data_IF_673812409943
#
_entry.id   IF_673812409943
#
_cell.length_a   1.000
_cell.length_b   1.000
_cell.length_c   1.000
_cell.angle_alpha   90.00
_cell.angle_beta   90.00
_cell.angle_gamma   90.00
#
_symmetry.space_group_name_H-M   'P 1'
#
loop_
_entity.id
_entity.type
_entity.pdbx_description
1 polymer ?
#
# COMPACT_ATOMS: atom_id res chain seq x y z
N UNK A 1 -7.33 -18.01 -4.72
CA UNK A 1 -8.23 -17.06 -5.20
C UNK A 1 -7.55 -15.51 -4.74
N UNK A 2 -6.89 -15.71 -3.96
CA UNK A 2 -6.18 -14.04 -3.14
C UNK A 2 -5.80 -13.43 -4.14
N UNK A 3 -5.06 -13.37 -5.09
CA UNK A 3 -4.87 -12.82 -6.43
C UNK A 3 -5.59 -12.47 -7.30
N UNK A 4 -7.33 -13.14 -7.39
CA UNK A 4 -8.49 -12.55 -8.31
C UNK A 4 -8.39 -11.52 -8.06
N UNK A 5 -8.97 -10.79 -6.92
CA UNK A 5 -9.64 -9.32 -7.03
C UNK A 5 -8.37 -8.48 -7.04
N UNK A 6 -7.07 -8.99 -6.55
CA UNK A 6 -6.04 -8.20 -6.92
C UNK A 6 -5.50 -7.56 -8.39
N UNK A 7 -5.68 -8.76 -8.97
CA UNK A 7 -5.62 -8.80 -10.76
C UNK A 7 -6.75 -7.86 -11.37
N UNK A 8 -8.07 -8.07 -10.78
CA UNK A 8 -9.14 -7.06 -11.23
C UNK A 8 -8.90 -5.88 -11.05
N UNK A 9 -8.68 -5.41 -9.71
CA UNK A 9 -8.17 -3.82 -9.69
C UNK A 9 -7.17 -3.83 -10.42
N UNK A 10 -6.29 -4.07 -10.19
CA UNK A 10 -4.94 -3.53 -10.54
C UNK A 10 -5.38 -3.72 -12.46
N UNK A 11 -6.06 -4.16 -13.13
CA UNK A 11 -5.76 -4.36 -14.09
C UNK A 11 -7.11 -2.75 -14.77
N UNK A 12 -7.60 -2.12 -13.78
CA UNK A 12 -8.55 -0.63 -14.13
C UNK A 12 -7.77 0.09 -15.46
N UNK A 13 -8.66 0.44 -15.86
CA UNK A 13 -9.74 0.29 -16.71
C UNK A 13 -10.25 -0.94 -17.57
N UNK A 14 -9.63 -1.85 -17.55
CA UNK A 14 -9.41 -2.95 -18.81
C UNK A 14 -10.44 -4.34 -18.54
N UNK A 15 -10.72 -4.56 -17.88
CA UNK A 15 -11.41 -5.80 -17.07
C UNK A 15 -12.23 -6.12 -18.90
N UNK A 16 -13.04 -4.96 -19.41
CA UNK A 16 -13.70 -5.98 -20.37
C UNK A 16 -12.58 -6.47 -21.87
N UNK A 17 -12.09 -5.79 -21.76
CA UNK A 17 -11.22 -6.73 -22.72
C UNK A 17 -9.96 -7.70 -22.37
N UNK A 18 -9.80 -7.83 -20.95
CA UNK A 18 -8.88 -9.17 -20.74
C UNK A 18 -9.29 -9.95 -20.81
N UNK A 19 -10.44 -10.67 -20.56
CA UNK A 19 -10.64 -12.12 -21.01
C UNK A 19 -11.01 -12.38 -22.66
N UNK A 20 -11.46 -11.78 -23.93
CA UNK A 20 -11.19 -11.70 -25.19
C UNK A 20 -9.27 -11.41 -25.39
N UNK A 21 -8.89 -10.77 -24.99
CA UNK A 21 -7.21 -10.79 -25.05
C UNK A 21 -6.60 -11.92 -24.93
N UNK A 22 -6.88 -12.71 -23.66
CA UNK A 22 -6.54 -13.71 -23.52
C UNK A 22 -7.15 -15.01 -24.12
N UNK A 23 -8.50 -15.16 -24.32
CA UNK A 23 -8.58 -16.03 -25.50
C UNK A 23 -7.83 -16.11 -26.81
N UNK A 24 -7.60 -14.88 -27.73
CA UNK A 24 -6.91 -14.26 -28.61
C UNK A 24 -5.57 -14.82 -28.45
N UNK A 25 -4.69 -14.31 -26.76
CA UNK A 25 -3.74 -15.22 -27.05
C UNK A 25 -3.11 -16.42 -27.26
N UNK A 26 -4.52 -17.44 -27.19
CA UNK A 26 -4.63 -18.95 -26.80
C UNK A 26 -4.27 -19.14 -28.21
N UNK A 27 -5.18 -18.48 -29.36
CA UNK A 27 -5.29 -19.18 -30.83
C UNK A 27 -4.17 -19.38 -31.15
N UNK A 28 -3.99 -20.80 -32.28
CA UNK A 28 -3.16 -20.40 -33.27
C UNK A 28 -2.74 -19.79 -34.20
N UNK A 29 -1.64 -18.85 -34.39
CA UNK A 29 -1.10 -18.84 -35.86
C UNK A 29 -0.53 -19.94 -37.05
N UNK A 30 -1.21 -19.70 -37.71
CA UNK A 30 -0.52 -21.14 -38.55
C UNK A 30 0.86 -20.39 -38.85
N UNK A 31 1.66 -21.55 -38.48
CA UNK A 31 3.25 -21.70 -39.20
C UNK A 31 4.56 -20.86 -38.59
N UNK A 32 4.79 -20.39 -37.20
CA UNK A 32 4.98 -19.73 -36.86
C UNK A 32 6.30 -20.19 -35.80
N UNK A 33 7.40 -20.10 -35.49
CA UNK A 33 8.42 -21.12 -35.03
C UNK A 33 8.32 -20.13 -33.48
N UNK A 34 7.81 -19.43 -33.13
CA UNK A 34 7.48 -18.47 -31.78
C UNK A 34 6.64 -17.89 -31.93
N UNK A 35 5.67 -17.65 -30.86
CA UNK A 35 4.31 -17.14 -30.61
C UNK A 35 4.38 -16.41 -29.33
N UNK A 36 4.58 -14.88 -29.42
CA UNK A 36 4.62 -14.16 -28.72
C UNK A 36 3.48 -14.38 -27.34
N UNK A 37 2.56 -14.03 -27.82
CA UNK A 37 0.86 -13.76 -27.36
C UNK A 37 1.38 -14.68 -26.61
N UNK A 38 1.31 -16.01 -27.00
CA UNK A 38 1.56 -17.27 -25.70
C UNK A 38 2.12 -17.37 -24.88
N UNK A 39 3.70 -16.98 -25.17
CA UNK A 39 4.47 -16.66 -24.39
C UNK A 39 4.19 -15.52 -23.28
N UNK A 40 3.33 -14.90 -23.34
CA UNK A 40 3.19 -13.50 -22.53
C UNK A 40 2.13 -14.35 -21.48
N UNK A 41 0.76 -15.26 -22.54
CA UNK A 41 -0.12 -15.92 -21.81
C UNK A 41 0.29 -16.68 -20.46
N UNK A 42 1.73 -17.65 -20.75
CA UNK A 42 2.32 -18.74 -20.20
C UNK A 42 2.54 -17.80 -18.80
N UNK A 43 3.57 -17.20 -19.40
CA UNK A 43 4.04 -15.83 -18.11
C UNK A 43 3.27 -15.05 -17.31
N UNK A 44 2.04 -15.22 -17.32
CA UNK A 44 1.01 -14.81 -17.03
C UNK A 44 0.56 -16.07 -15.84
N UNK A 45 0.27 -16.89 -16.72
CA UNK A 45 -0.26 -18.00 -15.42
C UNK A 45 0.91 -18.80 -14.88
N UNK A 46 2.15 -18.68 -15.26
CA UNK A 46 3.37 -19.12 -14.12
C UNK A 46 3.35 -18.16 -12.97
N UNK A 47 3.33 -16.80 -13.31
CA UNK A 47 3.51 -15.96 -12.60
C UNK A 47 2.15 -15.94 -11.19
N UNK A 48 1.06 -16.21 -11.67
CA UNK A 48 -0.29 -16.03 -11.07
C UNK A 48 -0.19 -17.33 -10.16
N UNK A 49 -0.19 -18.28 -10.77
CA UNK A 49 -0.07 -20.01 -10.25
C UNK A 49 1.27 -20.05 -8.89
N UNK A 50 2.44 -19.55 -9.80
CA UNK A 50 3.44 -19.84 -8.57
C UNK A 50 2.91 -18.91 -7.17
N UNK A 51 2.80 -17.55 -7.26
CA UNK A 51 2.35 -16.90 -5.76
C UNK A 51 1.02 -17.32 -5.30
N UNK A 52 0.01 -18.32 -6.36
CA UNK A 52 -1.59 -18.35 -5.61
C UNK A 52 -0.97 -19.68 -4.75
N UNK A 53 0.41 -20.54 -5.00
CA UNK A 53 0.39 -21.86 -4.46
C UNK A 53 1.47 -21.38 -3.17
N UNK A 54 1.90 -20.04 -3.22
CA UNK A 54 2.95 -20.02 -1.71
C UNK A 54 2.00 -19.63 -0.93
N UNK A 55 2.17 -19.81 0.44
CA UNK A 55 1.92 -20.02 1.75
C UNK A 55 2.00 -18.38 2.02
N UNK A 56 3.11 -17.54 1.61
CA UNK A 56 3.44 -15.93 2.01
C UNK A 56 2.89 -15.59 0.46
N UNK A 57 1.55 -14.38 1.01
CA UNK A 57 0.93 -13.50 -0.15
C UNK A 57 0.74 -12.03 0.46
N UNK A 58 1.61 -11.50 -0.94
CA UNK A 58 1.62 -10.06 -0.80
C UNK A 58 1.11 -9.68 -2.06
N UNK A 59 0.07 -8.43 -2.23
CA UNK A 59 -0.43 -7.68 -3.69
C UNK A 59 1.04 -7.66 -3.92
N UNK A 60 2.22 -7.00 -3.96
CA UNK A 60 2.65 -6.52 -4.80
C UNK A 60 3.52 -7.97 -5.55
N UNK A 61 3.62 -9.17 -5.05
CA UNK A 61 4.05 -10.52 -5.29
C UNK A 61 3.59 -10.64 -7.03
N UNK A 62 2.25 -9.91 -7.52
CA UNK A 62 1.83 -10.57 -9.22
C UNK A 62 2.37 -9.26 -9.87
N UNK A 63 2.96 -8.33 -9.51
CA UNK A 63 3.64 -7.03 -10.69
C UNK A 63 3.87 -7.45 -11.29
N UNK A 64 4.63 -8.59 -11.58
CA UNK A 64 5.83 -8.54 -12.70
C UNK A 64 4.64 -9.53 -14.05
N UNK A 65 3.45 -9.50 -13.85
CA UNK A 65 2.20 -10.31 -14.58
C UNK A 65 1.87 -8.91 -15.49
N UNK A 66 1.50 -7.68 -14.38
CA UNK A 66 0.63 -6.49 -15.71
C UNK A 66 1.83 -6.22 -16.88
N UNK A 67 2.77 -5.90 -17.15
CA UNK A 67 3.21 -5.96 -18.22
C UNK A 67 3.27 -6.63 -19.58
N UNK A 68 2.94 -7.80 -18.97
CA UNK A 68 2.83 -8.97 -20.02
C UNK A 68 1.00 -9.02 -20.39
N UNK A 69 0.35 -8.83 -19.06
CA UNK A 69 -1.24 -8.56 -19.74
C UNK A 69 -1.29 -7.32 -20.32
N UNK A 70 -0.23 -6.22 -19.96
CA UNK A 70 -0.92 -4.91 -20.97
C UNK A 70 -0.19 -4.74 -22.29
N UNK A 71 0.51 -5.62 -22.53
CA UNK A 71 1.00 -6.63 -23.96
C UNK A 71 0.01 -7.22 -24.40
N UNK A 72 -0.59 -7.91 -23.92
CA UNK A 72 -2.20 -8.73 -24.80
C UNK A 72 -2.81 -8.11 -24.88
N UNK A 73 -3.65 -7.01 -24.12
CA UNK A 73 -4.63 -5.99 -23.88
C UNK A 73 -4.91 -5.28 -25.18
N UNK A 74 -3.69 -4.79 -24.95
CA UNK A 74 -3.28 -3.52 -26.17
C UNK A 74 -3.06 -4.44 -27.46
N UNK A 75 -2.53 -5.19 -27.72
CA UNK A 75 -2.25 -6.15 -29.14
C UNK A 75 -4.07 -6.32 -29.26
N UNK A 76 -4.71 -6.67 -28.96
CA UNK A 76 -6.40 -7.19 -28.49
C UNK A 76 -6.90 -5.90 -28.93
N UNK A 77 -7.01 -4.86 -28.75
CA UNK A 77 -7.22 -3.42 -28.79
C UNK A 77 -7.30 -2.33 -29.73
N UNK A 78 -5.47 -3.09 -30.55
CA UNK A 78 -5.55 -2.29 -31.69
C UNK A 78 -6.59 -3.05 -33.20
N UNK A 79 -7.54 -4.14 -32.93
CA UNK A 79 -8.16 -4.66 -34.24
C UNK A 79 -9.54 -4.76 -32.59
N UNK A 80 -9.75 -4.94 -31.86
CA UNK A 80 -10.78 -4.68 -31.04
C UNK A 80 -12.49 -3.74 -31.72
N UNK A 81 -13.54 -4.53 -31.89
CA UNK A 81 -15.03 -4.37 -32.31
C UNK A 81 -15.06 -2.54 -31.07
N UNK A 82 -15.61 -1.63 -32.13
CA UNK A 82 -15.81 -0.90 -31.27
C UNK A 82 -16.80 -1.20 -30.10
N UNK A 83 -18.02 -1.41 -30.91
CA UNK A 83 -18.84 -1.87 -29.34
C UNK A 83 -18.01 -2.56 -27.62
N UNK A 84 -16.90 -3.02 -28.03
CA UNK A 84 -16.13 -3.36 -26.86
C UNK A 84 -15.33 -2.30 -26.34
N UNK A 85 -14.90 -1.19 -26.94
CA UNK A 85 -14.16 -0.09 -26.48
C UNK A 85 -15.17 0.99 -26.19
N UNK A 86 -16.62 0.90 -26.36
CA UNK A 86 -17.77 1.31 -26.44
C UNK A 86 -17.86 0.80 -24.44
N UNK A 87 -18.11 -0.45 -24.64
CA UNK A 87 -18.45 -1.25 -23.26
C UNK A 87 -17.15 -1.00 -22.10
N UNK A 88 -16.01 -0.71 -22.50
CA UNK A 88 -14.60 -0.61 -21.86
C UNK A 88 -14.99 0.78 -21.30
N UNK A 89 -15.38 1.66 -22.06
CA UNK A 89 -15.69 3.35 -21.54
C UNK A 89 -16.92 3.39 -20.96
N UNK A 90 -18.16 2.56 -20.90
CA UNK A 90 -19.09 2.98 -20.45
C UNK A 90 -18.89 2.17 -18.86
N UNK A 91 -18.18 0.79 -18.92
CA UNK A 91 -18.11 0.41 -17.16
C UNK A 91 -16.90 1.34 -16.76
N UNK A 92 -15.69 1.82 -17.35
CA UNK A 92 -15.37 2.78 -16.81
C UNK A 92 -15.71 4.17 -16.04
N UNK A 93 -16.42 4.11 -16.92
CA UNK A 93 -17.40 5.77 -16.37
C UNK A 93 -18.37 5.16 -15.48
N UNK A 94 -18.89 4.18 -15.07
CA UNK A 94 -19.88 3.73 -14.65
C UNK A 94 -18.83 3.26 -12.78
N UNK A 95 -18.17 2.68 -13.06
CA UNK A 95 -17.19 2.26 -12.04
C UNK A 95 -16.82 3.55 -11.17
N UNK A 96 -16.15 4.45 -12.00
CA UNK A 96 -15.64 5.80 -11.60
C UNK A 96 -16.96 6.49 -11.26
N UNK A 97 -17.60 6.87 -10.65
CA UNK A 97 -19.10 7.76 -10.67
C UNK A 97 -19.25 6.70 -9.34
N UNK A 98 -19.30 5.48 -9.54
CA UNK A 98 -19.57 4.51 -8.17
C UNK A 98 -18.80 5.02 -7.15
N UNK A 99 -17.44 4.95 -7.06
CA UNK A 99 -16.30 4.92 -6.44
C UNK A 99 -16.27 6.74 -5.83
N UNK A 100 -16.64 7.65 -6.48
CA UNK A 100 -17.02 9.22 -6.30
C UNK A 100 -18.17 8.81 -5.25
N UNK A 101 -19.65 8.28 -5.74
CA UNK A 101 -20.67 7.75 -5.11
C UNK A 101 -20.35 7.28 -3.83
N UNK A 102 -19.52 6.61 -3.73
CA UNK A 102 -19.51 5.63 -2.48
C UNK A 102 -18.00 6.18 -1.46
N UNK A 103 -17.77 7.15 -2.04
CA UNK A 103 -16.23 7.75 -1.47
C UNK A 103 -16.26 8.31 -0.02
N UNK A 104 -17.64 8.52 0.56
CA UNK A 104 -18.00 8.99 1.97
C UNK A 104 -18.33 7.46 2.66
N UNK A 105 -18.47 6.41 2.41
CA UNK A 105 -18.18 4.69 2.61
C UNK A 105 -17.36 4.67 3.62
N UNK A 106 -16.04 5.23 3.05
CA UNK A 106 -14.99 5.06 3.44
C UNK A 106 -14.72 5.34 4.99
N UNK A 107 -15.44 5.71 5.79
CA UNK A 107 -15.48 6.04 7.01
C UNK A 107 -15.89 4.84 7.83
N UNK A 108 -16.71 3.88 7.33
CA UNK A 108 -16.71 2.03 7.72
C UNK A 108 -15.44 1.83 8.30
N UNK A 109 -14.24 2.25 7.32
CA UNK A 109 -12.72 1.55 7.46
C UNK A 109 -12.13 2.54 9.35
N UNK A 110 -12.48 3.44 9.19
CA UNK A 110 -12.06 4.22 10.20
C UNK A 110 -12.13 3.16 11.53
N UNK A 111 -10.94 3.55 12.44
CA UNK A 111 -10.77 2.10 13.37
C UNK A 111 -9.58 3.30 14.38
N UNK A 112 -9.41 2.46 15.68
CA UNK A 112 -8.61 3.00 16.60
C UNK A 112 -7.18 3.39 15.71
N UNK A 113 -6.44 2.15 14.44
CA UNK A 113 -5.56 2.50 14.27
C UNK A 113 -5.52 3.35 12.96
N UNK A 114 -6.63 4.16 12.64
CA UNK A 114 -7.05 4.90 11.29
C UNK A 114 -7.79 5.76 11.94
N UNK A 115 -8.00 6.77 12.62
CA UNK A 115 -8.97 7.65 13.67
C UNK A 115 -9.64 8.50 12.16
N UNK A 116 -11.10 8.42 12.04
CA UNK A 116 -12.04 9.41 11.52
C UNK A 116 -11.04 10.41 10.86
N UNK A 117 -10.44 11.10 11.30
CA UNK A 117 -10.15 12.69 10.93
C UNK A 117 -9.26 12.35 9.65
N UNK A 118 -8.40 10.98 10.24
CA UNK A 118 -7.28 10.93 8.80
C UNK A 118 -8.47 10.09 7.49
N UNK A 119 -9.61 9.33 7.71
CA UNK A 119 -10.16 8.16 6.45
C UNK A 119 -10.90 9.72 5.70
N UNK A 120 -11.44 10.83 6.85
CA UNK A 120 -12.41 12.27 6.24
C UNK A 120 -11.06 13.05 5.39
N UNK A 121 -10.13 13.44 5.82
CA UNK A 121 -9.20 13.51 4.58
C UNK A 121 -8.82 13.06 3.84
N UNK A 122 -9.23 11.20 3.46
CA UNK A 122 -8.59 10.83 2.18
C UNK A 122 -10.35 10.57 1.85
N UNK A 123 -10.97 11.22 2.19
CA UNK A 123 -12.64 10.96 1.08
C UNK A 123 -12.25 12.00 -0.10
N UNK A 124 -11.71 13.15 0.00
CA UNK A 124 -11.95 13.86 -1.17
C UNK A 124 -10.79 13.47 -1.99
N UNK A 125 -10.59 12.79 -2.00
CA UNK A 125 -8.92 12.54 -2.87
C UNK A 125 -9.83 11.29 -3.45
N UNK A 126 -10.46 10.30 -2.84
CA UNK A 126 -10.90 8.88 -3.35
C UNK A 126 -12.27 9.42 -4.47
N UNK A 127 -12.86 10.67 -3.64
CA UNK A 127 -14.06 11.01 -5.04
C UNK A 127 -13.62 11.61 -5.87
N UNK A 128 -12.09 12.60 -6.26
CA UNK A 128 -11.49 13.04 -7.36
C UNK A 128 -10.75 11.85 -8.03
N UNK A 129 -10.57 10.91 -7.65
CA UNK A 129 -9.83 9.67 -8.20
C UNK A 129 -11.03 9.04 -9.23
N UNK A 130 -12.30 8.73 -8.50
CA UNK A 130 -13.59 7.99 -9.33
C UNK A 130 -13.68 9.09 -10.66
N UNK A 131 -14.09 10.62 -10.01
CA UNK A 131 -14.55 11.45 -11.32
C UNK A 131 -13.67 11.28 -12.44
N UNK A 132 -12.15 11.18 -11.89
CA UNK A 132 -11.05 11.15 -13.27
C UNK A 132 -11.39 10.33 -14.28
N UNK A 133 -11.77 8.94 -13.91
CA UNK A 133 -12.53 7.63 -13.85
C UNK A 133 -13.46 8.08 -15.41
N UNK A 134 -14.21 8.08 -14.40
CA UNK A 134 -15.57 8.60 -14.99
C UNK A 134 -15.18 9.30 -16.05
N UNK A 135 -14.65 10.58 -16.39
CA UNK A 135 -14.16 11.77 -17.10
C UNK A 135 -13.73 10.96 -18.31
N UNK A 136 -12.95 10.19 -18.47
CA UNK A 136 -12.27 9.53 -18.90
C UNK A 136 -12.82 8.64 -19.80
N UNK A 137 -14.22 7.56 -19.13
CA UNK A 137 -15.01 6.99 -19.83
C UNK A 137 -15.29 8.18 -20.64
N UNK A 138 -16.36 8.68 -19.92
CA UNK A 138 -16.93 9.81 -21.12
C UNK A 138 -16.36 9.88 -22.22
N UNK A 139 -14.81 10.64 -21.73
CA UNK A 139 -14.15 11.29 -23.36
C UNK A 139 -13.89 9.82 -24.29
N UNK A 140 -13.27 8.69 -23.78
CA UNK A 140 -12.96 7.84 -24.72
C UNK A 140 -14.31 7.42 -24.97
N UNK A 141 -15.52 7.35 -25.17
CA UNK A 141 -16.56 6.81 -25.51
C UNK A 141 -17.09 8.18 -26.58
N UNK A 142 -16.69 9.46 -26.28
CA UNK A 142 -16.81 10.59 -27.56
C UNK A 142 -15.97 9.98 -28.44
N UNK A 143 -14.84 9.77 -28.23
CA UNK A 143 -14.06 9.73 -29.90
C UNK A 143 -14.17 8.01 -30.60
N UNK A 144 -14.18 7.40 -29.58
CA UNK A 144 -14.80 5.56 -30.01
C UNK A 144 -16.08 6.08 -31.30
N UNK A 145 -17.27 6.92 -31.01
CA UNK A 145 -18.19 7.39 -31.76
C UNK A 145 -17.80 8.46 -32.83
N UNK A 146 -16.90 8.97 -32.77
CA UNK A 146 -16.27 9.76 -33.97
C UNK A 146 -15.34 8.88 -34.65
N UNK A 147 -15.05 7.37 -34.38
CA UNK A 147 -14.62 6.93 -34.99
C UNK A 147 -12.44 6.71 -34.73
N UNK A 148 -12.67 7.65 -33.48
CA UNK A 148 -11.21 8.12 -33.54
C UNK A 148 -10.37 7.29 -32.40
N UNK A 149 -10.54 5.78 -32.68
CA UNK A 149 -9.59 4.35 -31.88
C UNK A 149 -8.43 4.76 -30.98
N UNK A 150 -7.15 5.42 -31.13
CA UNK A 150 -6.46 6.14 -30.66
C UNK A 150 -6.44 6.69 -29.52
N UNK A 151 -7.10 7.84 -30.13
CA UNK A 151 -7.56 8.54 -28.76
C UNK A 151 -8.48 7.72 -27.55
N UNK A 152 -9.40 7.24 -28.01
CA UNK A 152 -10.04 6.46 -27.23
C UNK A 152 -9.45 5.81 -26.14
N UNK A 153 -8.83 4.93 -26.55
CA UNK A 153 -7.71 4.01 -25.60
C UNK A 153 -7.01 5.16 -25.09
N UNK A 154 -6.00 6.05 -25.17
CA UNK A 154 -5.09 6.59 -24.55
C UNK A 154 -6.02 7.53 -23.77
N UNK A 155 -7.13 8.04 -23.58
CA UNK A 155 -8.08 8.67 -23.10
C UNK A 155 -8.28 7.96 -21.90
N UNK A 156 -8.44 6.63 -21.56
CA UNK A 156 -8.52 5.48 -20.95
C UNK A 156 -7.64 4.98 -20.18
N UNK A 157 -6.57 4.80 -21.01
CA UNK A 157 -5.20 4.30 -20.19
C UNK A 157 -4.65 5.46 -19.44
N UNK A 158 -4.69 6.95 -19.85
CA UNK A 158 -4.08 8.22 -19.29
C UNK A 158 -5.59 8.06 -17.93
N UNK A 159 -6.91 8.26 -17.81
CA UNK A 159 -7.97 8.29 -16.76
C UNK A 159 -7.56 7.05 -16.23
N UNK A 160 -6.80 5.80 -16.19
CA UNK A 160 -6.68 4.77 -15.15
C UNK A 160 -5.40 5.41 -14.48
N UNK A 161 -4.57 5.91 -14.85
CA UNK A 161 -3.18 6.19 -14.36
C UNK A 161 -3.60 7.61 -13.67
N UNK A 162 -4.40 8.47 -14.12
CA UNK A 162 -4.79 9.14 -13.08
C UNK A 162 -6.13 9.12 -11.72
N UNK A 163 -6.66 8.12 -11.89
CA UNK A 163 -7.69 7.46 -11.20
C UNK A 163 -6.58 6.88 -9.60
N UNK A 164 -5.55 6.33 -10.32
CA UNK A 164 -4.23 5.63 -9.71
C UNK A 164 -3.59 6.38 -8.71
N UNK A 165 -2.92 7.41 -9.35
CA UNK A 165 -2.42 8.62 -8.93
C UNK A 165 -2.97 9.30 -8.27
N UNK A 166 -4.60 9.87 -8.16
CA UNK A 166 -5.05 10.18 -7.26
C UNK A 166 -4.91 9.66 -5.78
N UNK A 167 -5.69 8.58 -6.02
CA UNK A 167 -5.79 7.61 -4.75
C UNK A 167 -4.90 7.47 -4.43
N UNK A 168 -3.51 7.08 -4.75
CA UNK A 168 -2.26 7.00 -4.21
C UNK A 168 -1.55 8.09 -3.43
N UNK A 169 -1.97 9.86 -3.98
CA UNK A 169 -1.78 10.75 -3.72
C UNK A 169 -2.30 11.05 -2.51
N UNK A 170 -3.59 10.63 -2.12
CA UNK A 170 -4.49 10.31 -1.04
C UNK A 170 -4.14 10.32 0.34
N UNK A 171 -3.29 8.85 -0.32
CA UNK A 171 -2.91 7.79 0.73
C UNK A 171 -2.06 8.53 1.91
N UNK A 172 -1.54 9.08 1.39
CA UNK A 172 -0.53 10.15 2.20
C UNK A 172 -1.48 11.27 3.33
N UNK A 173 -2.82 11.26 3.13
CA UNK A 173 -3.47 11.27 4.25
C UNK A 173 -3.29 10.13 5.74
N UNK A 174 -2.82 9.20 5.21
CA UNK A 174 -2.66 8.15 6.47
C UNK A 174 -1.28 8.10 7.07
N UNK A 175 -0.50 9.03 6.67
CA UNK A 175 1.00 8.49 6.58
C UNK A 175 1.50 9.04 8.45
N UNK A 176 0.47 10.21 9.16
CA UNK A 176 0.70 9.83 10.44
C UNK A 176 0.10 8.69 11.32
N UNK A 177 -0.07 7.81 11.11
CA UNK A 177 -0.80 6.75 11.44
C UNK A 177 0.34 5.17 11.00
N UNK A 178 0.42 5.36 9.45
CA UNK A 178 1.39 4.35 8.44
C UNK A 178 3.28 4.91 9.23
N UNK A 179 3.45 6.14 9.04
CA UNK A 179 4.93 6.52 9.07
C UNK A 179 5.10 6.70 10.41
N UNK A 180 6.63 6.51 10.79
CA UNK A 180 7.34 7.44 12.51
C UNK A 180 7.64 8.61 11.90
N UNK A 181 7.49 9.16 10.45
CA UNK A 181 8.27 10.13 10.38
C UNK A 181 8.19 11.51 11.01
N UNK A 182 6.46 11.79 11.05
CA UNK A 182 6.05 12.93 12.00
C UNK A 182 6.27 12.86 13.35
N UNK A 183 6.36 11.95 14.30
CA UNK A 183 7.30 11.72 15.37
C UNK A 183 8.43 12.20 15.82
N UNK A 184 9.09 11.25 14.76
CA UNK A 184 10.59 11.65 14.75
C UNK A 184 10.97 13.17 14.74
N UNK A 185 10.47 13.39 13.58
CA UNK A 185 10.54 15.44 13.36
C UNK A 185 10.65 15.92 14.40
N UNK A 186 9.50 15.48 15.31
CA UNK A 186 8.98 16.51 16.40
C UNK A 186 10.36 16.34 17.33
N UNK A 187 11.26 15.21 17.53
CA UNK A 187 12.23 15.38 18.58
C UNK A 187 13.39 15.07 18.24
N UNK A 188 13.57 15.69 16.63
CA UNK A 188 15.00 15.25 16.02
C UNK A 188 15.95 16.45 16.51
N UNK A 189 16.03 17.77 17.04
CA UNK A 189 16.47 18.18 17.74
C UNK A 189 17.60 18.29 18.93
N UNK A 190 17.00 16.99 19.49
CA UNK A 190 16.86 16.41 20.76
C UNK A 190 17.35 15.51 21.12
N UNK A 191 17.42 14.55 19.72
CA UNK A 191 18.19 13.32 18.94
C UNK A 191 19.65 13.73 19.42
N UNK A 192 20.79 12.95 20.09
CA UNK A 192 22.12 13.08 20.10
C UNK A 192 22.38 11.53 19.46
N UNK A 193 23.04 11.37 19.29
CA UNK A 193 23.63 9.61 18.73
C UNK A 193 24.15 8.86 19.45
N UNK A 194 24.12 8.78 20.60
CA UNK A 194 24.94 8.31 21.73
C UNK A 194 23.98 7.77 22.36
N UNK A 195 23.13 8.30 22.47
CA UNK A 195 21.68 8.36 23.88
C UNK A 195 21.10 7.28 23.03
N UNK A 196 20.61 5.95 24.05
CA UNK A 196 19.77 4.92 23.70
C UNK A 196 18.30 5.27 23.44
N UNK A 197 18.13 4.66 22.21
CA UNK A 197 16.71 4.50 22.24
C UNK A 197 15.74 3.19 22.20
N UNK A 198 15.14 2.95 22.89
CA UNK A 198 14.36 1.96 22.85
C UNK A 198 13.04 1.77 22.29
N UNK A 199 12.43 0.46 22.27
CA UNK A 199 10.79 0.48 21.52
C UNK A 199 10.43 -0.54 22.16
N UNK A 200 9.42 -0.45 22.77
CA UNK A 200 8.49 -1.04 23.88
C UNK A 200 7.27 -2.03 23.86
N UNK A 201 7.65 -3.55 23.05
CA UNK A 201 6.31 -4.30 23.58
C UNK A 201 5.92 -4.20 21.86
N UNK A 202 6.39 -3.42 20.57
CA UNK A 202 6.07 -3.03 19.70
C UNK A 202 7.69 -3.32 18.64
N UNK A 203 7.33 -3.08 17.17
CA UNK A 203 8.48 -2.62 15.69
C UNK A 203 7.75 -2.06 15.53
N UNK A 204 8.34 -1.05 15.01
CA UNK A 204 7.75 0.00 13.67
C UNK A 204 9.17 0.07 12.56
N UNK A 205 9.21 -0.33 11.58
CA UNK A 205 10.61 -0.76 10.53
C UNK A 205 10.67 1.01 9.92
N UNK A 206 9.27 2.31 9.84
CA UNK A 206 9.56 3.34 9.45
C UNK A 206 10.17 4.05 10.46
N UNK A 207 10.16 3.62 11.66
CA UNK A 207 11.43 4.15 12.98
C UNK A 207 12.45 4.35 13.11
N UNK A 208 13.29 3.39 12.50
CA UNK A 208 14.68 3.05 12.32
C UNK A 208 15.01 3.90 11.22
N UNK A 209 14.59 3.39 9.99
CA UNK A 209 14.56 4.62 9.01
C UNK A 209 15.07 6.01 9.10
N UNK A 210 13.95 6.47 10.12
CA UNK A 210 14.04 8.34 10.20
C UNK A 210 14.88 8.33 11.38
N UNK A 211 15.26 7.48 12.15
CA UNK A 211 15.99 7.68 13.15
C UNK A 211 17.41 7.10 12.59
N UNK A 212 17.94 6.62 11.48
CA UNK A 212 19.16 6.80 10.92
C UNK A 212 19.99 5.67 12.28
N UNK A 213 19.63 5.31 12.64
CA UNK A 213 20.53 4.24 13.87
C UNK A 213 19.49 3.21 14.03
N UNK A 214 19.89 1.86 14.84
CA UNK A 214 19.63 1.21 15.28
C UNK A 214 19.09 1.25 16.78
N UNK A 215 18.48 0.60 17.05
CA UNK A 215 17.41 0.69 18.76
C UNK A 215 17.18 -0.25 19.63
N UNK A 216 17.32 -0.37 20.70
CA UNK A 216 17.14 -1.57 21.44
C UNK A 216 15.44 -2.17 21.97
N UNK A 217 15.34 -3.59 21.14
CA UNK A 217 13.81 -3.82 21.30
C UNK A 217 13.67 -4.64 22.23
N UNK A 218 12.40 -4.66 22.98
CA UNK A 218 11.85 -4.88 24.68
C UNK A 218 10.60 -5.17 24.10
N UNK A 219 10.99 -6.68 24.61
CA UNK A 219 9.85 -7.93 25.10
C UNK A 219 9.20 -8.18 23.37
N UNK A 220 9.36 -7.75 22.41
CA UNK A 220 8.94 -8.18 21.29
C UNK A 220 9.95 -9.55 20.43
N UNK A 221 9.32 -9.92 19.74
CA UNK A 221 10.08 -10.88 18.71
C UNK A 221 9.89 -10.86 17.28
N UNK A 222 8.62 -11.00 17.30
CA UNK A 222 7.56 -11.22 15.92
C UNK A 222 8.40 -12.02 15.00
N UNK A 223 8.49 -11.38 14.05
CA UNK A 223 9.87 -12.12 12.56
C UNK A 223 10.54 -11.97 12.69
N UNK A 224 11.49 -10.79 13.71
CA UNK A 224 13.00 -10.22 14.05
C UNK A 224 13.43 -11.27 15.05
N UNK A 225 12.54 -12.62 15.53
CA UNK A 225 13.32 -13.41 16.47
C UNK A 225 14.61 -14.15 16.07
N UNK A 226 14.99 -14.36 14.31
CA UNK A 226 16.02 -14.87 13.99
C UNK A 226 17.29 -13.28 14.39
N UNK A 227 17.39 -12.63 13.83
CA UNK A 227 18.11 -11.46 13.66
C UNK A 227 18.12 -11.39 15.30
N UNK A 228 17.32 -11.30 16.19
CA UNK A 228 17.76 -10.83 17.92
C UNK A 228 19.10 -11.86 17.97
N UNK A 229 18.68 -12.89 18.07
CA UNK A 229 19.42 -14.22 18.10
C UNK A 229 20.56 -14.06 17.84
N UNK A 230 21.22 -13.11 17.02
CA UNK A 230 22.64 -12.56 15.82
C UNK A 230 23.34 -11.24 16.76
N UNK A 231 22.26 -11.09 17.44
CA UNK A 231 22.59 -9.24 17.78
C UNK A 231 22.01 -9.44 19.18
N UNK A 232 21.89 -9.95 20.08
CA UNK A 232 21.24 -10.35 21.15
C UNK A 232 21.33 -9.00 22.42
N UNK A 233 22.19 -7.74 21.97
CA UNK A 233 22.82 -6.70 23.06
C UNK A 233 21.67 -5.61 22.39
N UNK A 234 21.09 -5.67 21.54
CA UNK A 234 20.20 -4.82 20.72
C UNK A 234 18.63 -5.24 21.42
N UNK A 235 18.33 -6.14 22.30
CA UNK A 235 17.51 -6.82 23.00
C UNK A 235 17.20 -6.78 24.31
N UNK A 236 16.28 -6.27 24.64
CA UNK A 236 15.91 -6.99 25.84
C UNK A 236 14.54 -7.80 26.18
N UNK A 237 15.04 -8.72 27.01
CA UNK A 237 13.11 -10.03 26.90
C UNK A 237 12.35 -8.83 27.34
N UNK A 238 12.06 -8.87 28.59
CA UNK A 238 10.96 -8.05 29.52
C UNK A 238 10.90 -6.68 29.43
N UNK A 239 9.69 -6.14 30.06
CA UNK A 239 9.71 -4.80 30.11
C UNK A 239 10.35 -4.59 31.73
N UNK A 240 10.57 -5.38 32.51
CA UNK A 240 11.30 -5.55 34.08
C UNK A 240 12.72 -5.06 33.28
N UNK A 241 13.53 -5.76 32.39
CA UNK A 241 14.94 -5.67 32.17
C UNK A 241 14.83 -4.34 31.37
N UNK A 242 13.54 -3.42 30.63
CA UNK A 242 14.02 -2.21 30.47
C UNK A 242 13.81 -1.07 31.52
N UNK A 243 13.04 -1.29 32.32
CA UNK A 243 12.62 -0.41 33.71
C UNK A 243 14.06 -0.50 34.40
N UNK A 244 14.71 -1.83 34.42
CA UNK A 244 16.56 -1.50 35.44
C UNK A 244 17.50 -0.41 34.17
N UNK A 245 17.19 -0.72 32.85
CA UNK A 245 17.66 -0.32 32.34
C UNK A 245 17.76 1.18 31.71
N UNK A 246 16.50 1.51 31.83
CA UNK A 246 15.68 3.14 31.84
C UNK A 246 16.67 3.47 33.29
N UNK A 247 16.20 3.40 34.20
CA UNK A 247 16.66 3.54 35.78
C UNK A 247 18.65 4.02 35.77
N UNK A 248 19.33 2.94 35.06
CA UNK A 248 20.62 3.20 34.98
C UNK A 248 21.17 4.08 34.25
N UNK A 249 20.76 4.43 33.04
CA UNK A 249 20.90 5.50 31.75
C UNK A 249 20.62 6.48 32.15
N UNK A 250 22.19 7.48 32.00
CA UNK A 250 21.29 9.01 32.55
C UNK A 250 20.59 9.79 31.38
N UNK A 251 20.32 9.56 30.43
CA UNK A 251 19.47 9.87 28.91
C UNK A 251 19.07 8.78 28.58
N UNK A 252 17.80 8.61 27.85
CA UNK A 252 17.31 7.37 27.02
C UNK A 252 15.80 8.12 26.35
N UNK A 253 15.82 7.51 25.56
CA UNK A 253 14.33 7.48 24.75
C UNK A 253 13.58 6.30 24.91
N UNK A 254 12.46 6.02 24.71
CA UNK A 254 11.72 4.87 24.20
C UNK A 254 10.45 5.21 23.64
N UNK A 255 10.27 4.67 22.41
CA UNK A 255 8.77 4.48 21.82
C UNK A 255 7.94 3.42 21.97
N UNK A 256 6.79 3.80 22.47
CA UNK A 256 5.92 3.07 23.06
C UNK A 256 4.06 2.72 22.05
N UNK A 257 3.71 2.19 21.85
CA UNK A 257 2.32 2.21 21.50
C UNK A 257 1.66 3.55 22.73
N UNK A 258 0.46 4.24 22.04
CA UNK A 258 0.08 5.32 22.93
C UNK A 258 -1.04 4.46 24.18
N UNK A 259 -1.76 3.45 24.06
CA UNK A 259 -2.09 2.63 24.81
C UNK A 259 -1.44 2.04 26.17
N UNK A 260 0.11 1.33 25.55
CA UNK A 260 0.59 0.50 26.52
C UNK A 260 1.45 1.22 27.57
N UNK A 261 1.55 2.48 27.17
CA UNK A 261 2.29 3.43 28.02
C UNK A 261 1.91 3.50 29.69
N UNK A 262 0.73 3.46 29.58
CA UNK A 262 -0.32 3.72 30.93
C UNK A 262 -0.04 2.21 31.70
N UNK A 263 -0.21 1.27 31.36
CA UNK A 263 -0.46 0.26 32.13
C UNK A 263 0.87 -0.63 31.90
N UNK A 264 2.44 0.38 31.29
CA UNK A 264 3.47 0.55 31.96
C UNK A 264 3.67 1.26 32.90
N UNK A 265 3.43 2.12 32.96
CA UNK A 265 3.94 3.14 34.38
C UNK A 265 3.30 2.55 35.68
N UNK A 266 1.94 2.13 35.81
CA UNK A 266 1.29 1.38 36.58
C UNK A 266 2.16 -0.03 37.61
N UNK A 267 3.09 -0.81 36.12
CA UNK A 267 3.22 -2.17 36.59
C UNK A 267 4.64 -1.74 36.78
N UNK A 268 5.51 -0.66 35.93
CA UNK A 268 7.49 -0.23 36.31
C UNK A 268 6.67 1.44 36.78
N UNK A 269 6.65 2.07 38.02
CA UNK A 269 6.73 3.15 38.22
C UNK A 269 8.29 4.14 37.96
N UNK A 270 8.72 4.66 36.79
CA UNK A 270 9.78 4.96 36.63
C UNK A 270 9.42 6.09 36.11
N UNK A 271 10.53 7.66 36.42
CA UNK A 271 10.06 9.13 35.68
C UNK A 271 10.12 8.56 34.28
N UNK A 272 9.05 9.63 33.44
CA UNK A 272 9.33 9.67 32.08
C UNK A 272 8.51 10.91 31.42
N UNK A 273 9.17 11.82 30.68
CA UNK A 273 8.37 12.67 30.50
C UNK A 273 7.80 12.59 28.75
N UNK A 274 6.81 12.85 28.68
CA UNK A 274 6.50 12.66 27.05
C UNK A 274 7.08 13.37 26.47
N UNK A 275 7.47 13.40 25.23
CA UNK A 275 8.29 14.34 23.95
C UNK A 275 7.75 14.41 22.78
N UNK A 276 7.14 13.82 22.36
CA UNK A 276 6.07 13.45 21.42
C UNK A 276 4.99 12.41 21.08
N UNK A 277 3.79 13.02 20.01
CA UNK A 277 2.84 11.67 20.26
C UNK A 277 2.27 11.63 19.14
N UNK A 278 1.81 10.68 18.61
CA UNK A 278 0.65 10.86 17.00
C UNK A 278 -0.17 10.13 17.72
N UNK A 279 -1.17 9.48 16.83
CA UNK A 279 -2.70 8.96 16.32
C UNK A 279 -1.74 7.33 17.50
N UNK A 280 -0.95 6.56 16.99
CA UNK A 280 -0.48 4.98 17.69
C UNK A 280 0.56 5.27 18.05
N UNK A 281 1.51 5.76 18.32
CA UNK A 281 3.01 6.31 19.19
C UNK A 281 2.98 7.47 20.01
N UNK A 282 3.63 6.80 21.26
CA UNK A 282 4.41 8.01 22.49
C UNK A 282 5.52 7.90 22.51
N UNK A 283 6.22 8.55 22.24
CA UNK A 283 7.83 8.65 22.61
C UNK A 283 8.14 9.76 23.94
N UNK A 284 8.51 9.04 24.84
CA UNK A 284 9.22 9.25 25.94
C UNK A 284 10.33 10.02 26.02
N UNK A 285 10.52 10.88 26.92
CA UNK A 285 12.56 11.13 27.26
C UNK A 285 12.45 10.72 28.21
N UNK A 286 13.65 9.87 29.20
CA UNK A 286 14.07 10.47 30.42
C UNK A 286 14.48 12.02 30.60
N UNK A 287 14.19 12.13 31.89
CA UNK A 287 14.19 13.59 33.10
C UNK A 287 15.16 13.51 33.06
#
# INVERSE_FOLDING_TARGET
WFFIPVLLGGILPWIVSLFPALGRAWTRAAAASFHPQRFLLLWCAVVLLFFSASSSKLIPYILPLFPALSLLIGNYLCSAHRRVVLAQAGVASLLGIAVALASPQAMRFASERLPPSLVEGYVPWLAAAGLSLAAAGIVSAGFTLRGARLPAIVSLAFGGLLFAQTALSGHERFAPALSAYHIVHKIRDQLKPDVPFYVVNTFDHTLLFYLARTVTMVANKDELAQPIGWEPRNYLPDTAAFARAWQSDPEAFALFNARDLAGFLEAHPVPMQIVARDVRRVIVKKP
#
